data_IF_385663362984
#
_entry.id   IF_385663362984
#
_cell.length_a   1.000
_cell.length_b   1.000
_cell.length_c   1.000
_cell.angle_alpha   90.00
_cell.angle_beta   90.00
_cell.angle_gamma   90.00
#
_symmetry.space_group_name_H-M   'P 1'
#
loop_
_entity.id
_entity.type
_entity.pdbx_description
1 polymer ?
#
# COMPACT_ATOMS: atom_id res chain seq x y z
N UNK A 1 20.26 8.72 54.92
CA UNK A 1 21.82 8.25 54.31
C UNK A 1 20.85 7.08 53.00
N UNK A 2 21.03 7.63 51.63
CA UNK A 2 20.58 6.67 50.38
C UNK A 2 20.78 5.03 50.68
N UNK A 3 19.99 4.64 50.18
CA UNK A 3 19.86 5.26 48.26
C UNK A 3 18.44 4.24 47.41
N UNK A 4 18.26 5.58 46.43
CA UNK A 4 16.77 4.83 45.93
C UNK A 4 17.43 3.94 45.22
N UNK A 5 16.82 2.78 44.31
CA UNK A 5 17.31 2.15 43.11
C UNK A 5 16.29 2.37 42.18
N UNK A 6 16.56 3.52 41.09
CA UNK A 6 15.90 3.08 39.85
C UNK A 6 15.96 2.88 39.06
N UNK A 7 15.28 1.84 39.05
CA UNK A 7 15.16 1.01 37.72
C UNK A 7 14.84 1.31 36.57
N UNK A 8 15.98 1.63 35.84
CA UNK A 8 15.64 2.18 33.99
C UNK A 8 15.08 0.94 33.41
N UNK A 9 14.06 0.73 33.35
CA UNK A 9 13.25 0.31 32.45
C UNK A 9 13.63 0.39 31.08
N UNK A 10 14.36 0.47 30.55
CA UNK A 10 14.54 0.30 28.70
C UNK A 10 13.14 -0.10 28.09
N UNK A 11 12.31 0.22 27.39
CA UNK A 11 11.54 0.01 26.61
C UNK A 11 12.17 -0.14 25.50
N UNK A 12 12.28 -1.07 25.09
CA UNK A 12 13.07 -1.75 23.42
C UNK A 12 11.46 -1.31 22.82
N UNK A 13 11.38 0.11 22.22
CA UNK A 13 10.37 -0.30 21.49
C UNK A 13 10.65 -1.04 19.78
N UNK A 14 10.21 -1.95 19.54
CA UNK A 14 10.31 -2.87 18.59
C UNK A 14 10.61 -1.96 17.55
N UNK A 15 11.74 -1.88 16.96
CA UNK A 15 11.82 -1.08 15.65
C UNK A 15 11.43 -2.22 14.63
N UNK A 16 10.08 -1.61 14.15
CA UNK A 16 9.99 -2.07 12.91
C UNK A 16 10.81 -2.47 12.12
N UNK A 17 11.25 -3.98 11.48
CA UNK A 17 12.37 -4.48 10.93
C UNK A 17 12.27 -4.01 9.49
N UNK A 18 10.95 -3.79 8.56
CA UNK A 18 10.48 -3.01 7.69
C UNK A 18 12.11 -1.94 7.24
N UNK A 19 12.39 -0.89 8.05
CA UNK A 19 13.22 0.04 7.98
C UNK A 19 14.81 -0.17 8.26
N UNK A 20 15.12 -1.58 7.85
CA UNK A 20 16.67 -2.35 8.07
C UNK A 20 17.88 -2.29 7.08
N UNK A 21 16.39 -2.02 6.04
CA UNK A 21 17.11 -1.25 4.76
C UNK A 21 16.75 -0.08 3.73
N UNK A 22 17.52 1.02 4.15
CA UNK A 22 16.63 2.38 3.35
C UNK A 22 16.86 2.10 1.80
N UNK A 23 15.87 2.77 1.05
CA UNK A 23 15.60 3.08 -0.15
C UNK A 23 16.97 2.72 -0.88
N UNK A 24 16.91 2.11 -2.27
CA UNK A 24 17.85 2.03 -2.77
C UNK A 24 18.58 3.25 -3.69
N UNK A 25 19.85 3.29 -3.79
CA UNK A 25 20.24 4.29 -4.90
C UNK A 25 19.34 5.03 -6.07
N UNK A 26 18.92 6.02 -6.14
CA UNK A 26 17.77 6.94 -6.66
C UNK A 26 17.71 6.57 -8.36
N UNK A 27 19.28 6.71 -9.06
CA UNK A 27 19.18 5.88 -10.07
C UNK A 27 18.65 4.94 -10.71
N UNK A 28 18.40 3.94 -9.91
CA UNK A 28 18.08 2.57 -9.87
C UNK A 28 16.11 2.56 -9.82
N UNK A 29 15.97 3.53 -10.07
CA UNK A 29 14.37 3.78 -10.89
C UNK A 29 13.41 2.05 -10.36
N UNK A 30 13.72 1.43 -11.25
CA UNK A 30 13.04 -0.01 -10.88
C UNK A 30 13.19 -0.44 -9.55
N UNK A 31 14.26 -0.30 -8.95
CA UNK A 31 14.51 -0.93 -7.78
C UNK A 31 13.54 0.19 -6.89
N UNK A 32 13.50 1.62 -7.02
CA UNK A 32 13.45 2.66 -6.41
C UNK A 32 11.49 1.91 -6.07
N UNK A 33 11.27 2.34 -7.25
CA UNK A 33 9.96 1.83 -7.07
C UNK A 33 9.16 0.21 -6.67
N UNK A 34 9.51 -0.58 -6.62
CA UNK A 34 9.46 -1.23 -6.05
C UNK A 34 10.10 -1.80 -4.54
N UNK A 35 10.79 -0.55 -4.00
CA UNK A 35 10.90 -0.38 -2.78
C UNK A 35 9.78 0.65 -1.69
N UNK A 36 9.41 1.05 -3.12
CA UNK A 36 8.39 2.14 -2.31
C UNK A 36 6.97 1.15 -2.32
N UNK A 37 6.60 0.48 -3.60
CA UNK A 37 5.25 -0.31 -3.44
C UNK A 37 5.78 -1.12 -2.35
N UNK A 38 6.45 -1.82 -1.83
CA UNK A 38 6.89 -2.91 -0.90
C UNK A 38 6.48 -2.37 0.67
N UNK A 39 6.91 -0.85 0.94
CA UNK A 39 7.55 -0.54 1.97
C UNK A 39 6.44 0.44 3.26
N UNK A 40 5.24 0.36 1.82
CA UNK A 40 3.83 1.34 1.93
C UNK A 40 2.45 0.38 2.36
N UNK A 41 1.74 0.70 3.53
CA UNK A 41 0.81 0.28 3.81
C UNK A 41 -0.72 0.26 3.14
N UNK A 42 -0.61 2.19 2.50
CA UNK A 42 -1.83 2.03 2.17
C UNK A 42 -1.18 3.09 0.88
N UNK A 43 -2.28 3.07 0.01
CA UNK A 43 -1.83 4.18 -1.53
C UNK A 43 -3.10 5.05 -1.34
N UNK A 44 -2.91 5.72 -2.26
CA UNK A 44 -4.14 7.02 -3.08
C UNK A 44 -4.41 6.13 -4.29
N UNK A 45 -5.89 5.59 -4.19
CA UNK A 45 -6.35 5.10 -5.81
C UNK A 45 -7.14 6.21 -6.24
N UNK A 46 -6.60 6.54 -7.87
CA UNK A 46 -7.66 7.61 -8.53
C UNK A 46 -8.74 6.85 -9.58
N UNK A 47 -10.10 7.20 -9.42
CA UNK A 47 -11.00 5.76 -10.47
C UNK A 47 -11.65 7.29 -11.01
N UNK A 48 -12.46 6.90 -11.82
CA UNK A 48 -13.65 7.90 -12.57
C UNK A 48 -14.93 7.18 -11.69
N UNK A 49 -15.70 8.88 -11.52
CA UNK A 49 -16.81 8.50 -10.15
C UNK A 49 -17.89 8.27 -11.06
N UNK A 50 -18.67 7.60 -10.50
CA UNK A 50 -20.06 6.96 -10.82
C UNK A 50 -21.34 7.63 -10.09
N UNK A 51 -21.06 8.36 -9.44
CA UNK A 51 -21.82 8.99 -8.92
C UNK A 51 -22.79 10.03 -9.57
N UNK A 52 -24.07 10.09 -8.46
CA UNK A 52 -24.86 10.99 -9.71
C UNK A 52 -24.72 12.67 -9.80
N UNK A 53 -24.02 12.63 -8.15
CA UNK A 53 -23.90 13.99 -7.85
C UNK A 53 -22.22 14.92 -8.85
N UNK A 54 -21.57 13.80 -8.72
CA UNK A 54 -20.16 14.25 -9.81
C UNK A 54 -19.84 13.32 -10.98
N UNK A 55 -20.68 12.88 -11.82
CA UNK A 55 -20.20 12.12 -12.70
C UNK A 55 -19.03 11.76 -13.62
N UNK A 56 -18.20 11.03 -14.02
CA UNK A 56 -17.01 11.03 -14.64
C UNK A 56 -15.98 12.15 -14.17
N UNK A 57 -15.88 12.85 -12.91
CA UNK A 57 -15.06 13.35 -11.87
C UNK A 57 -13.38 12.63 -11.82
N UNK A 58 -12.74 13.02 -11.68
CA UNK A 58 -11.85 12.07 -11.14
C UNK A 58 -11.98 11.55 -9.61
N UNK A 59 -12.16 10.46 -9.18
CA UNK A 59 -12.25 10.33 -7.61
C UNK A 59 -11.61 9.65 -6.89
N UNK A 60 -10.72 10.25 -5.68
CA UNK A 60 -9.82 10.02 -5.20
C UNK A 60 -9.24 9.25 -3.83
N UNK A 61 -9.57 8.09 -2.96
CA UNK A 61 -9.59 7.95 -2.03
C UNK A 61 -8.25 7.07 -1.14
N UNK A 62 -8.35 6.25 0.00
CA UNK A 62 -7.24 5.70 0.21
C UNK A 62 -8.14 4.32 -0.05
N UNK A 63 -6.44 3.24 0.00
CA UNK A 63 -6.84 1.82 0.15
C UNK A 63 -5.69 1.13 0.51
N UNK A 64 -5.62 0.37 1.74
CA UNK A 64 -4.50 -0.48 1.81
C UNK A 64 -4.19 -1.76 0.69
N UNK A 65 -2.60 -1.55 0.68
CA UNK A 65 -1.80 -2.30 -0.11
C UNK A 65 -0.93 -3.49 0.39
N UNK A 66 -0.58 -4.21 -0.65
CA UNK A 66 0.72 -5.13 -0.09
C UNK A 66 0.83 -5.59 -1.89
N UNK A 67 2.49 -6.07 -1.77
CA UNK A 67 2.83 -6.58 -3.05
C UNK A 67 3.37 -8.33 -2.54
N UNK A 68 3.23 -8.44 -1.34
CA UNK A 68 4.10 -9.75 -1.41
C UNK A 68 4.05 -9.37 0.86
N UNK A 69 4.69 -11.00 1.51
CA UNK A 69 5.05 -10.96 2.59
C UNK A 69 6.33 -10.23 2.77
N UNK A 70 6.51 -9.87 4.26
CA UNK A 70 7.66 -8.92 4.17
C UNK A 70 9.20 -9.30 3.70
N UNK A 71 9.20 -10.32 3.60
CA UNK A 71 10.62 -11.18 2.69
C UNK A 71 10.36 -11.50 1.00
N UNK A 72 9.13 -11.40 1.04
CA UNK A 72 9.15 -11.99 -0.46
C UNK A 72 8.16 -10.56 -1.41
N UNK A 73 8.28 -9.67 -1.59
CA UNK A 73 7.53 -8.77 -2.30
C UNK A 73 7.70 -8.59 -4.07
N UNK A 74 6.55 -8.63 -4.85
CA UNK A 74 6.77 -8.95 -5.51
C UNK A 74 6.78 -7.96 -7.14
N UNK A 75 6.35 -6.59 -6.14
CA UNK A 75 6.05 -5.56 -6.79
C UNK A 75 5.11 -5.60 -7.39
N UNK A 76 3.87 -6.28 -7.41
CA UNK A 76 2.84 -6.34 -7.69
C UNK A 76 1.84 -6.00 -6.62
N UNK A 77 0.69 -4.66 -6.91
CA UNK A 77 0.12 -4.53 -6.31
C UNK A 77 -1.48 -4.94 -5.75
N UNK A 78 -1.25 -5.65 -4.39
CA UNK A 78 -2.58 -6.57 -3.95
C UNK A 78 -3.60 -5.78 -3.41
N UNK A 79 -4.88 -5.41 -3.47
CA UNK A 79 -5.73 -4.61 -2.88
C UNK A 79 -6.80 -5.49 -2.78
N UNK A 80 -7.48 -5.60 -1.56
CA UNK A 80 -8.24 -6.51 -0.79
C UNK A 80 -10.00 -5.27 -0.83
N UNK A 81 -10.93 -5.64 -2.16
CA UNK A 81 -11.76 -4.63 -1.76
C UNK A 81 -13.03 -5.24 -2.28
N UNK A 82 -14.47 -4.57 -1.76
CA UNK A 82 -15.46 -4.85 -2.11
C UNK A 82 -15.98 -3.66 -3.46
N UNK A 83 -16.72 -4.16 -3.95
CA UNK A 83 -17.85 -3.32 -4.93
C UNK A 83 -18.58 -2.51 -4.80
N UNK A 84 -19.02 -2.60 -2.86
CA UNK A 84 -19.96 -1.97 -2.45
C UNK A 84 -19.54 -0.34 -2.13
N UNK A 85 -18.21 -0.38 -1.88
CA UNK A 85 -17.26 0.59 -1.51
C UNK A 85 -16.85 2.11 -2.63
N UNK A 86 -16.98 3.26 -2.80
CA UNK A 86 -16.93 3.70 -3.98
C UNK A 86 -16.57 3.94 -5.27
N UNK A 87 -14.99 3.63 -4.97
CA UNK A 87 -13.71 3.40 -6.10
C UNK A 87 -14.24 1.54 -6.31
N UNK A 88 -14.92 1.12 -6.05
CA UNK A 88 -15.31 -0.35 -5.97
C UNK A 88 -16.15 -0.40 -7.07
N UNK A 89 -17.53 0.34 -7.07
CA UNK A 89 -18.41 0.87 -7.85
C UNK A 89 -17.85 1.27 -9.31
N UNK A 90 -17.12 2.82 -8.72
CA UNK A 90 -16.51 3.13 -10.32
C UNK A 90 -15.77 2.11 -10.96
N UNK A 91 -15.22 1.25 -10.43
CA UNK A 91 -13.73 0.07 -10.90
C UNK A 91 -14.93 -0.77 -11.63
N UNK A 92 -16.16 -1.39 -11.27
CA UNK A 92 -17.02 -2.17 -12.14
C UNK A 92 -17.44 -1.45 -13.50
N UNK A 93 -17.84 -0.24 -13.62
CA UNK A 93 -18.26 0.66 -14.84
C UNK A 93 -16.53 1.10 -15.76
N UNK A 94 -15.97 1.34 -15.19
CA UNK A 94 -14.36 1.36 -15.38
C UNK A 94 -13.81 1.22 -14.75
N UNK A 95 -12.76 0.06 -15.06
CA UNK A 95 -11.61 -0.18 -14.06
C UNK A 95 -9.96 -0.07 -14.59
N UNK A 96 -10.14 1.34 -15.39
CA UNK A 96 -8.64 2.10 -15.59
C UNK A 96 -8.57 2.72 -14.29
N UNK A 97 -7.32 2.56 -13.44
CA UNK A 97 -7.15 3.43 -12.41
C UNK A 97 -5.98 4.01 -12.32
N UNK A 98 -5.89 4.44 -11.58
CA UNK A 98 -3.83 5.35 -11.03
C UNK A 98 -3.45 5.07 -9.51
N UNK A 99 -2.56 4.50 -8.80
CA UNK A 99 -2.37 4.69 -7.74
C UNK A 99 -0.94 5.33 -7.64
N UNK A 100 -0.75 5.94 -6.75
CA UNK A 100 0.31 6.73 -6.00
C UNK A 100 0.90 5.97 -4.52
N UNK A 101 1.96 5.46 -4.04
CA UNK A 101 2.73 5.30 -3.43
C UNK A 101 3.68 6.07 -2.74
N UNK A 102 3.77 6.60 -1.65
CA UNK A 102 5.33 7.55 -1.35
C UNK A 102 5.61 6.95 0.09
N UNK A 103 7.45 7.45 -0.35
CA UNK A 103 7.73 7.10 0.94
C UNK A 103 7.48 8.52 2.19
N UNK A 104 6.39 9.24 1.84
CA UNK A 104 6.27 10.00 2.84
C UNK A 104 5.06 9.92 3.75
N UNK A 105 4.62 8.30 3.08
CA UNK A 105 3.90 7.23 4.22
C UNK A 105 4.30 6.49 4.79
N UNK A 106 5.82 6.47 4.47
CA UNK A 106 6.67 5.66 5.96
C UNK A 106 7.09 7.26 6.92
N UNK A 107 7.65 6.22 7.86
CA UNK A 107 9.13 8.04 8.72
C UNK A 107 10.27 8.08 8.01
N UNK A 108 10.28 7.94 6.56
CA UNK A 108 11.45 7.87 5.61
C UNK A 108 11.87 9.44 5.73
N UNK A 109 11.00 10.14 4.77
CA UNK A 109 11.01 11.51 4.36
C UNK A 109 11.03 11.99 5.89
N UNK A 110 9.90 12.18 7.08
CA UNK A 110 10.05 12.72 7.96
C UNK A 110 11.54 12.76 8.58
N UNK A 111 12.04 11.38 8.27
CA UNK A 111 13.15 11.35 9.57
C UNK A 111 14.63 12.12 9.05
N UNK A 112 14.47 12.90 7.48
CA UNK A 112 15.61 13.19 6.74
C UNK A 112 15.06 14.93 7.02
N UNK A 113 13.58 15.35 7.40
CA UNK A 113 13.11 16.44 7.42
C UNK A 113 13.12 16.95 5.99
N UNK A 114 12.55 16.65 5.11
CA UNK A 114 12.22 16.20 3.75
C UNK A 114 10.51 16.81 3.79
N UNK A 115 10.21 17.57 3.06
CA UNK A 115 8.76 17.94 2.88
C UNK A 115 8.07 16.55 2.12
N UNK A 116 6.87 16.41 2.02
CA UNK A 116 6.65 15.62 0.83
C UNK A 116 6.24 15.17 -0.54
N UNK A 117 6.63 17.17 -1.17
CA UNK A 117 6.65 17.54 -2.06
C UNK A 117 8.26 17.33 -2.24
N UNK A 118 9.02 17.78 -1.85
CA UNK A 118 10.77 17.46 -1.76
C UNK A 118 10.85 16.34 -2.92
N UNK A 119 11.50 16.09 -4.26
CA UNK A 119 11.82 15.24 -5.04
C UNK A 119 12.55 14.15 -4.54
N UNK A 120 13.46 14.20 -3.38
CA UNK A 120 13.99 13.01 -2.52
C UNK A 120 13.17 12.77 -1.70
N UNK A 121 11.93 12.81 -1.52
CA UNK A 121 10.97 11.79 -1.04
C UNK A 121 10.15 11.19 -1.93
N UNK A 122 10.82 10.19 -2.56
CA UNK A 122 10.10 9.25 -4.13
C UNK A 122 9.18 8.76 -3.40
N UNK A 123 8.16 8.98 -4.24
CA UNK A 123 6.70 8.63 -4.81
C UNK A 123 7.01 8.07 -6.70
N UNK A 124 6.07 6.64 -6.19
CA UNK A 124 5.77 6.14 -7.44
C UNK A 124 3.82 5.81 -7.95
N UNK A 125 4.31 6.56 -9.36
CA UNK A 125 2.66 6.45 -9.72
C UNK A 125 2.89 5.15 -10.73
N UNK A 126 1.70 4.64 -10.25
CA UNK A 126 1.10 3.70 -11.34
C UNK A 126 -0.31 3.02 -11.74
N UNK A 127 -0.25 3.17 -13.19
CA UNK A 127 -1.69 3.36 -13.88
C UNK A 127 -1.60 1.99 -14.84
N UNK A 128 -2.85 1.62 -14.67
CA UNK A 128 -3.63 0.14 -14.95
C UNK A 128 -4.88 -0.23 -15.00
N UNK A 129 -4.95 -1.28 -15.44
CA UNK A 129 -6.84 -2.16 -15.15
C UNK A 129 -6.59 -2.88 -13.44
N UNK A 130 -7.79 -2.35 -13.06
CA UNK A 130 -8.32 -3.26 -11.79
C UNK A 130 -8.76 -4.60 -12.50
N UNK A 131 -8.17 -5.63 -11.87
CA UNK A 131 -8.08 -7.42 -12.41
C UNK A 131 -8.79 -7.28 -11.04
N UNK A 132 -9.76 -8.41 -11.05
CA UNK A 132 -10.09 -9.24 -9.89
C UNK A 132 -9.18 -10.70 -10.22
N UNK A 133 -8.76 -10.97 -9.20
CA UNK A 133 -7.76 -12.85 -9.13
C UNK A 133 -8.56 -13.22 -8.92
N UNK A 134 -8.41 -14.63 -10.06
CA UNK A 134 -9.87 -15.92 -9.66
C UNK A 134 -9.62 -16.33 -7.99
N UNK A 135 -10.42 -16.84 -7.65
CA UNK A 135 -10.38 -16.54 -6.38
C UNK A 135 -9.81 -18.76 -6.02
N UNK A 136 -9.57 -19.72 -7.24
CA UNK A 136 -9.05 -20.61 -7.10
C UNK A 136 -7.85 -20.83 -7.61
N UNK A 137 -7.32 -19.53 -7.69
CA UNK A 137 -5.81 -19.32 -8.40
C UNK A 137 -4.74 -19.42 -7.17
N UNK A 138 -3.39 -19.70 -7.56
CA UNK A 138 -2.65 -19.56 -6.69
C UNK A 138 -2.36 -18.35 -6.13
N UNK A 139 -2.02 -17.27 -7.03
CA UNK A 139 -2.29 -15.75 -7.15
C UNK A 139 -3.02 -15.58 -6.09
N UNK A 140 -4.37 -15.54 -6.41
CA UNK A 140 -5.59 -15.19 -4.85
C UNK A 140 -4.67 -15.91 -4.06
N UNK A 141 -4.06 -16.73 -3.27
CA UNK A 141 -4.01 -17.14 -1.84
C UNK A 141 -2.97 -16.74 -1.41
N UNK A 142 -1.91 -16.69 -2.51
CA UNK A 142 -0.79 -15.70 -2.56
C UNK A 142 -0.93 -14.04 -1.90
N UNK A 143 -1.83 -13.21 -2.59
CA UNK A 143 -2.17 -11.74 -2.34
C UNK A 143 -3.12 -11.70 -1.52
N UNK A 144 -3.97 -12.48 -0.62
CA UNK A 144 -4.70 -12.72 0.77
C UNK A 144 -3.77 -12.91 1.52
N UNK A 145 -2.15 -14.05 1.53
CA UNK A 145 -1.85 -13.96 2.61
C UNK A 145 -0.57 -12.59 2.77
N UNK A 146 -0.23 -12.08 1.68
CA UNK A 146 -0.03 -10.98 1.70
C UNK A 146 -0.33 -9.65 1.91
N UNK A 147 -1.36 -9.34 1.99
CA UNK A 147 -2.27 -8.64 2.59
C UNK A 147 -3.18 -8.65 4.19
N UNK A 148 -3.07 -9.82 4.17
CA UNK A 148 -3.59 -10.62 6.01
C UNK A 148 -2.39 -10.57 6.36
N UNK A 149 -1.13 -10.55 5.98
CA UNK A 149 -0.02 -10.52 6.90
C UNK A 149 0.24 -9.01 7.25
N UNK A 150 0.04 -8.04 6.19
CA UNK A 150 0.91 -7.12 6.50
C UNK A 150 -0.71 -6.14 6.93
N UNK A 151 -1.84 -6.59 7.01
CA UNK A 151 -3.02 -6.00 7.24
C UNK A 151 -3.56 -6.77 8.22
N UNK A 152 -3.69 -7.03 9.30
CA UNK A 152 -4.26 -8.53 10.38
C UNK A 152 -5.66 -8.41 10.24
N UNK A 153 -6.13 -7.05 10.56
CA UNK A 153 -7.61 -6.81 10.78
C UNK A 153 -8.25 -7.13 9.62
N UNK A 154 -7.95 -7.33 8.24
CA UNK A 154 -8.63 -7.96 7.15
C UNK A 154 -8.90 -8.95 7.51
N UNK A 155 -8.79 -9.88 8.48
CA UNK A 155 -9.29 -11.43 8.85
C UNK A 155 -10.33 -11.57 9.46
N UNK A 156 -10.74 -10.15 10.11
CA UNK A 156 -12.35 -9.94 10.73
C UNK A 156 -12.92 -9.25 9.98
N UNK A 157 -13.24 -8.67 8.91
CA UNK A 157 -13.90 -7.79 7.78
C UNK A 157 -14.67 -8.44 7.29
N UNK A 158 -15.98 -7.87 7.25
CA UNK A 158 -17.02 -8.61 6.31
C UNK A 158 -17.19 -9.40 4.67
N UNK A 159 -17.33 -10.30 4.83
CA UNK A 159 -17.37 -10.95 3.62
C UNK A 159 -17.84 -10.22 2.31
N UNK A 160 -17.77 -10.60 0.71
CA UNK A 160 -17.67 -9.96 0.19
C UNK A 160 -16.65 -9.13 -0.48
N UNK A 161 -15.87 -9.20 -0.21
CA UNK A 161 -14.65 -8.66 -0.40
C UNK A 161 -13.94 -9.57 -1.31
N UNK A 162 -13.30 -9.20 -2.28
CA UNK A 162 -12.46 -10.10 -3.64
C UNK A 162 -10.68 -9.37 -3.36
N UNK A 163 -9.96 -10.28 -3.61
CA UNK A 163 -8.63 -9.73 -3.76
C UNK A 163 -8.39 -9.56 -5.62
N UNK A 164 -8.04 -8.05 -5.63
CA UNK A 164 -7.84 -7.65 -6.45
C UNK A 164 -6.25 -6.93 -7.13
N UNK A 165 -5.74 -7.15 -8.24
CA UNK A 165 -4.13 -6.47 -8.82
C UNK A 165 -4.93 -5.23 -9.71
N UNK A 166 -3.40 -4.36 -9.70
CA UNK A 166 -3.54 -3.44 -10.86
C UNK A 166 -2.72 -4.07 -12.11
N UNK A 167 -3.38 -4.90 -12.89
CA UNK A 167 -2.55 -5.05 -14.49
C UNK A 167 -2.14 -3.89 -15.50
N UNK A 168 -0.22 -4.12 -14.94
CA UNK A 168 0.37 -2.98 -15.52
C UNK A 168 0.48 -3.32 -16.85
N UNK A 169 -0.47 -2.56 -18.19
CA UNK A 169 -0.55 -2.40 -19.48
C UNK A 169 0.92 -1.77 -19.93
N UNK A 170 2.23 -3.05 -19.85
CA UNK A 170 3.52 -3.20 -20.41
C UNK A 170 3.47 -3.87 -22.01
#
# INVERSE_FOLDING_TARGET
>A
MKCEFLVLTVFLAAVNARLLRGPPDPDKVAAMARYIVHNTDWTSIATISTLDTIPEYPFVTLKSISDGPENNGTGVPYLYMTDLDLSGRDIKKNNNVTIMCSLAETDYCKSKLWDPQDPRCAKVIISGKFVQIPTASDEYAFGKNALFEKHPSMRYWPAGKIIKKIGILL
#
